data_IF_049441249793
#
_entry.id   IF_049441249793
#
_cell.length_a   1.000
_cell.length_b   1.000
_cell.length_c   1.000
_cell.angle_alpha   90.00
_cell.angle_beta   90.00
_cell.angle_gamma   90.00
#
_symmetry.space_group_name_H-M   'P 1'
#
loop_
_entity.id
_entity.type
_entity.pdbx_description
1 polymer ?
#
# COMPACT_ATOMS: atom_id res chain seq x y z
N UNK A 1 44.78 26.20 -6.59
CA UNK A 1 43.05 26.50 -7.45
C UNK A 1 42.43 25.22 -8.12
N UNK A 2 41.72 24.62 -7.38
CA UNK A 2 40.63 23.57 -7.07
C UNK A 2 39.61 24.07 -8.26
N UNK A 3 39.56 23.06 -9.65
CA UNK A 3 38.61 24.04 -10.19
C UNK A 3 36.98 23.63 -9.39
N UNK A 4 36.02 24.75 -9.14
CA UNK A 4 34.59 24.67 -8.76
C UNK A 4 33.81 23.97 -9.72
N UNK A 5 33.55 22.98 -9.64
CA UNK A 5 32.17 22.11 -10.31
C UNK A 5 31.29 23.12 -10.40
N UNK A 6 31.32 23.23 -11.73
CA UNK A 6 29.41 23.86 -11.90
C UNK A 6 28.46 22.96 -11.47
N UNK A 7 27.99 24.04 -10.89
CA UNK A 7 26.50 23.17 -10.08
C UNK A 7 25.74 22.68 -11.12
N UNK A 8 25.78 21.00 -11.01
CA UNK A 8 25.06 20.79 -11.89
C UNK A 8 23.43 21.02 -11.96
N UNK A 9 22.90 21.41 -13.37
CA UNK A 9 21.70 22.03 -13.58
C UNK A 9 20.77 20.79 -13.23
N UNK A 10 20.13 20.95 -12.01
CA UNK A 10 18.96 19.51 -11.61
C UNK A 10 17.40 20.07 -12.97
N UNK A 11 17.53 19.15 -13.67
CA UNK A 11 16.93 19.15 -14.36
C UNK A 11 15.02 18.22 -13.61
N UNK A 12 14.12 19.79 -13.81
CA UNK A 12 12.91 19.77 -13.58
C UNK A 12 12.03 19.56 -14.58
N UNK A 13 10.82 18.84 -14.40
CA UNK A 13 9.59 18.49 -15.35
C UNK A 13 8.69 19.06 -14.54
N UNK A 14 8.17 20.28 -15.25
CA UNK A 14 7.08 21.10 -14.89
C UNK A 14 5.75 20.78 -15.43
N UNK A 15 4.80 20.47 -14.77
CA UNK A 15 3.20 20.29 -15.24
C UNK A 15 2.27 20.74 -14.70
N UNK A 16 1.42 21.76 -15.99
CA UNK A 16 0.59 22.84 -15.09
C UNK A 16 -0.03 23.05 -16.40
N UNK A 17 -1.87 22.90 -16.41
CA UNK A 17 -2.53 23.03 -17.68
C UNK A 17 -2.69 24.85 -18.09
N UNK A 18 -2.41 25.70 -16.82
CA UNK A 18 -2.17 26.78 -17.15
C UNK A 18 -1.01 27.53 -17.66
N UNK A 19 -1.57 27.77 -19.13
CA UNK A 19 -0.03 28.25 -20.15
C UNK A 19 0.43 29.78 -18.98
N UNK A 20 0.13 30.47 -18.60
CA UNK A 20 0.40 31.56 -17.65
C UNK A 20 1.06 30.86 -16.51
N UNK A 21 0.76 30.08 -15.63
CA UNK A 21 1.72 29.64 -14.79
C UNK A 21 2.79 28.77 -15.57
N UNK A 22 2.86 27.95 -15.99
CA UNK A 22 3.38 27.29 -16.51
C UNK A 22 4.95 28.36 -17.29
N UNK A 23 4.92 29.24 -17.99
CA UNK A 23 5.61 30.12 -18.52
C UNK A 23 6.23 30.77 -17.60
N UNK A 24 5.71 31.98 -16.49
CA UNK A 24 6.40 32.54 -15.43
C UNK A 24 7.23 31.05 -14.82
N UNK A 25 6.29 30.12 -14.43
CA UNK A 25 7.28 29.23 -13.30
C UNK A 25 8.74 28.78 -13.94
N UNK A 26 8.45 28.11 -15.45
CA UNK A 26 9.35 28.18 -16.32
C UNK A 26 10.51 28.76 -16.19
N UNK A 27 10.22 30.47 -16.65
CA UNK A 27 11.06 31.59 -16.44
C UNK A 27 11.80 31.47 -15.08
N UNK A 28 11.11 31.58 -14.28
CA UNK A 28 11.95 31.76 -12.65
C UNK A 28 12.53 30.42 -12.12
N UNK A 29 12.16 29.40 -12.75
CA UNK A 29 13.95 28.39 -12.05
C UNK A 29 14.51 28.27 -12.95
N UNK A 30 14.53 28.50 -14.52
CA UNK A 30 15.42 28.62 -15.54
C UNK A 30 16.30 29.98 -15.09
N UNK A 31 16.24 30.81 -14.59
CA UNK A 31 17.10 31.61 -13.87
C UNK A 31 17.60 31.30 -12.44
N UNK A 32 16.67 30.95 -12.33
CA UNK A 32 17.68 29.98 -10.72
C UNK A 32 18.58 28.61 -11.02
N UNK A 33 19.09 28.42 -12.42
CA UNK A 33 19.79 27.42 -12.63
C UNK A 33 19.17 26.23 -13.13
N UNK A 34 17.95 25.93 -12.79
CA UNK A 34 17.39 24.51 -13.24
C UNK A 34 16.90 24.06 -14.73
N UNK A 35 17.43 23.51 -15.03
CA UNK A 35 16.81 23.03 -16.49
C UNK A 35 15.40 22.51 -16.51
N UNK A 36 14.20 23.30 -17.17
CA UNK A 36 12.92 23.20 -16.96
C UNK A 36 12.78 22.20 -18.20
N UNK A 37 11.61 21.36 -18.43
CA UNK A 37 11.40 20.53 -19.51
C UNK A 37 9.62 20.84 -18.82
N UNK A 38 8.56 21.35 -19.92
CA UNK A 38 7.27 22.15 -19.16
C UNK A 38 6.22 21.08 -20.24
N UNK A 39 5.30 20.62 -19.11
CA UNK A 39 4.31 19.99 -20.27
C UNK A 39 2.70 20.52 -19.42
N UNK A 40 1.97 20.71 -20.92
CA UNK A 40 0.73 21.02 -20.73
C UNK A 40 -0.16 20.05 -20.31
N UNK A 41 -0.61 18.37 -19.99
CA UNK A 41 -0.59 17.47 -19.72
C UNK A 41 -0.53 16.49 -19.48
N UNK A 42 -1.11 15.93 -19.25
CA UNK A 42 -0.87 14.36 -18.75
C UNK A 42 -0.07 13.18 -19.73
N UNK A 43 -0.58 14.07 -20.97
CA UNK A 43 -0.39 12.67 -21.66
C UNK A 43 1.56 13.27 -22.17
N UNK A 44 1.62 14.55 -22.13
CA UNK A 44 2.65 14.87 -22.81
C UNK A 44 3.74 14.95 -21.27
N UNK A 45 3.36 15.26 -20.33
CA UNK A 45 4.14 14.49 -19.13
C UNK A 45 4.85 13.10 -18.80
N UNK A 46 3.84 12.54 -19.48
CA UNK A 46 3.94 10.67 -19.93
C UNK A 46 5.00 10.53 -20.80
N UNK A 47 4.47 11.01 -21.60
CA UNK A 47 5.89 11.15 -22.99
C UNK A 47 7.19 11.55 -22.44
N UNK A 48 7.54 13.03 -21.77
CA UNK A 48 8.97 12.99 -21.24
C UNK A 48 9.55 11.97 -19.65
N UNK A 49 8.75 11.74 -18.96
CA UNK A 49 8.80 10.50 -17.77
C UNK A 49 9.22 9.20 -18.83
N UNK A 50 9.22 8.75 -19.82
CA UNK A 50 9.32 7.75 -20.65
C UNK A 50 11.01 7.83 -21.34
N UNK A 51 10.91 9.16 -21.97
CA UNK A 51 12.34 9.23 -22.95
C UNK A 51 13.44 10.17 -21.92
N UNK A 52 13.04 10.90 -20.88
CA UNK A 52 14.05 11.53 -20.76
C UNK A 52 14.09 11.54 -18.85
N UNK A 53 15.01 11.76 -18.11
CA UNK A 53 15.07 11.53 -16.68
C UNK A 53 15.49 13.15 -15.65
N UNK A 54 14.85 13.13 -14.82
CA UNK A 54 14.71 14.09 -13.94
C UNK A 54 14.89 13.79 -12.82
N UNK A 55 15.60 14.99 -12.25
CA UNK A 55 15.81 15.58 -10.54
C UNK A 55 14.30 15.78 -10.02
N UNK A 56 13.45 16.56 -10.81
CA UNK A 56 12.29 17.20 -9.79
C UNK A 56 10.89 16.66 -10.26
N UNK A 57 10.50 16.36 -9.80
CA UNK A 57 8.90 16.67 -10.58
C UNK A 57 8.25 17.65 -9.72
N UNK A 58 7.58 18.50 -10.27
CA UNK A 58 6.59 19.76 -10.02
C UNK A 58 5.39 19.75 -10.55
N UNK A 59 4.21 19.26 -10.15
CA UNK A 59 2.77 19.10 -10.71
C UNK A 59 1.90 19.70 -10.20
N UNK A 60 0.82 20.54 -10.96
CA UNK A 60 -0.33 20.84 -10.35
C UNK A 60 -1.19 19.76 -10.08
N UNK A 61 -2.11 19.80 -8.72
CA UNK A 61 -3.18 18.84 -8.71
C UNK A 61 -4.22 19.10 -9.39
N UNK A 62 -4.78 20.15 -9.93
CA UNK A 62 -6.03 20.41 -10.58
C UNK A 62 -5.53 20.30 -11.73
N UNK A 63 -5.74 19.35 -12.58
CA UNK A 63 -5.62 19.25 -14.28
C UNK A 63 -7.21 18.87 -14.14
N UNK A 64 -7.74 19.34 -15.78
CA UNK A 64 -9.15 19.06 -16.31
C UNK A 64 -9.65 18.06 -16.12
N UNK A 65 -8.90 16.49 -15.97
CA UNK A 65 -9.72 15.23 -15.93
C UNK A 65 -9.05 15.11 -14.23
N UNK A 66 -10.21 14.65 -13.38
CA UNK A 66 -10.04 14.05 -11.98
C UNK A 66 -9.17 12.54 -11.71
N UNK A 67 -9.29 12.05 -12.97
CA UNK A 67 -8.27 10.94 -12.99
C UNK A 67 -6.63 11.12 -13.11
N UNK A 68 -6.39 12.70 -13.56
CA UNK A 68 -5.44 13.04 -14.75
C UNK A 68 -4.22 13.22 -13.77
N UNK A 69 -4.58 13.49 -12.27
CA UNK A 69 -3.94 14.24 -10.82
C UNK A 69 -2.88 13.28 -10.16
N UNK A 70 -3.29 12.06 -10.17
CA UNK A 70 -2.40 11.20 -9.60
C UNK A 70 -1.62 10.48 -10.36
N UNK A 71 -1.93 10.31 -11.64
CA UNK A 71 -1.21 9.47 -13.02
C UNK A 71 0.10 9.86 -13.45
N UNK A 72 0.40 10.77 -13.29
CA UNK A 72 2.15 11.48 -13.61
C UNK A 72 2.64 11.28 -12.19
N UNK A 73 2.58 11.19 -10.79
CA UNK A 73 2.55 11.12 -9.73
C UNK A 73 3.20 9.93 -9.68
N UNK A 74 2.60 9.15 -10.28
CA UNK A 74 2.59 7.32 -10.18
C UNK A 74 3.69 7.42 -11.11
N UNK A 75 3.09 7.56 -12.47
CA UNK A 75 4.49 6.99 -13.42
C UNK A 75 5.66 7.53 -13.12
N UNK A 76 6.24 8.68 -12.36
CA UNK A 76 7.29 9.43 -12.37
C UNK A 76 7.75 8.53 -11.01
N UNK A 77 7.25 8.12 -9.95
CA UNK A 77 7.41 7.08 -9.41
C UNK A 77 7.74 6.08 -9.50
N UNK A 78 7.15 5.49 -10.27
CA UNK A 78 7.20 4.26 -11.30
C UNK A 78 8.45 4.23 -11.50
N UNK A 79 8.51 4.65 -12.50
CA UNK A 79 9.80 4.79 -13.51
C UNK A 79 11.00 5.97 -13.27
N UNK A 80 11.36 6.84 -12.31
CA UNK A 80 12.12 7.50 -12.13
C UNK A 80 11.87 7.51 -10.25
N UNK A 81 12.33 6.15 -9.41
CA UNK A 81 12.02 6.47 -7.92
C UNK A 81 12.35 7.55 -7.29
N UNK A 82 13.72 7.75 -7.84
CA UNK A 82 14.81 9.17 -7.65
C UNK A 82 14.75 10.59 -7.39
N UNK A 83 13.83 10.78 -8.52
CA UNK A 83 12.65 11.96 -8.56
C UNK A 83 12.02 12.89 -7.39
N UNK A 84 12.71 13.79 -7.26
CA UNK A 84 11.71 14.51 -6.16
C UNK A 84 10.54 15.25 -6.80
N UNK A 85 9.65 14.75 -5.87
CA UNK A 85 8.08 14.87 -6.25
C UNK A 85 7.55 15.93 -5.27
N UNK A 86 6.97 16.89 -5.67
CA UNK A 86 6.42 17.98 -5.09
C UNK A 86 5.14 18.20 -6.26
N UNK A 87 4.01 18.36 -5.08
CA UNK A 87 2.62 18.69 -5.75
C UNK A 87 2.18 20.22 -5.29
N UNK A 88 1.58 20.72 -6.35
CA UNK A 88 0.91 22.02 -5.99
C UNK A 88 -0.55 21.91 -5.94
N UNK A 89 -1.15 22.38 -4.75
CA UNK A 89 -2.61 22.64 -4.61
C UNK A 89 -2.99 24.09 -4.06
N UNK A 90 -4.25 23.81 -4.96
CA UNK A 90 -5.04 25.38 -3.97
C UNK A 90 -6.09 25.20 -2.84
N UNK A 91 -5.97 23.85 -2.30
CA UNK A 91 -6.95 23.50 -0.88
C UNK A 91 -6.20 22.40 -0.40
N UNK A 92 -5.95 23.08 0.52
CA UNK A 92 -4.95 22.10 1.28
C UNK A 92 -5.22 21.10 2.27
N UNK A 93 -6.67 21.28 2.83
CA UNK A 93 -7.07 19.86 3.59
C UNK A 93 -7.21 18.64 3.74
N UNK A 94 -7.94 18.53 2.92
CA UNK A 94 -8.45 17.20 2.05
C UNK A 94 -7.77 16.06 1.45
N UNK A 95 -6.87 17.03 0.36
CA UNK A 95 -6.19 16.63 -0.33
C UNK A 95 -4.43 16.55 0.00
N UNK A 96 -4.31 17.41 0.94
CA UNK A 96 -2.82 16.87 1.47
C UNK A 96 -3.02 15.48 2.07
N UNK A 97 -4.02 15.12 2.97
CA UNK A 97 -4.22 13.93 3.58
C UNK A 97 -3.90 12.84 2.33
N UNK A 98 -4.46 13.00 1.39
CA UNK A 98 -4.88 11.95 0.50
C UNK A 98 -3.54 11.83 -0.49
N UNK A 99 -3.33 12.75 -1.26
CA UNK A 99 -2.05 12.84 -1.71
C UNK A 99 -0.35 12.46 -0.65
N UNK A 100 -0.51 12.79 0.37
CA UNK A 100 1.01 12.60 1.29
C UNK A 100 0.70 11.22 1.46
N UNK A 101 -0.51 10.32 1.69
CA UNK A 101 -1.15 8.54 2.03
C UNK A 101 -1.13 8.41 0.96
N UNK A 102 -1.37 8.54 -0.72
CA UNK A 102 -1.77 7.59 -1.41
C UNK A 102 -0.49 7.51 -2.63
N UNK A 103 0.14 8.55 -2.48
CA UNK A 103 1.23 8.57 -3.60
C UNK A 103 2.45 9.45 -2.89
N UNK A 104 2.93 9.07 -1.80
CA UNK A 104 4.73 9.46 -1.20
C UNK A 104 5.10 10.73 -1.55
N UNK A 105 4.17 11.53 -2.19
CA UNK A 105 4.94 12.28 -2.40
C UNK A 105 6.09 13.29 -1.31
N UNK A 106 7.10 13.90 -1.68
CA UNK A 106 8.31 14.45 -0.78
C UNK A 106 7.59 15.83 -0.50
N UNK A 107 6.79 16.51 -0.92
CA UNK A 107 6.20 17.91 -0.79
C UNK A 107 4.79 18.02 -1.28
N UNK A 108 4.24 19.17 -0.10
CA UNK A 108 2.68 19.54 -1.06
C UNK A 108 2.92 20.93 -0.86
N UNK A 109 3.02 21.81 -1.72
CA UNK A 109 3.14 23.47 -2.01
C UNK A 109 1.83 23.99 -2.00
N UNK A 110 1.39 24.95 -1.12
CA UNK A 110 -0.01 25.24 -1.19
C UNK A 110 -0.26 26.80 -2.07
N UNK A 111 -0.62 26.92 -3.29
CA UNK A 111 -1.04 28.11 -3.79
C UNK A 111 -1.89 29.41 -2.69
N UNK A 112 -1.58 30.38 -2.55
CA UNK A 112 -0.73 31.13 -3.28
C UNK A 112 1.39 30.87 -2.63
N UNK A 113 1.97 31.00 -3.22
CA UNK A 113 3.36 30.78 -2.83
C UNK A 113 4.23 31.46 -3.43
N UNK A 114 5.65 31.61 -2.64
CA UNK A 114 6.31 32.75 -3.37
C UNK A 114 7.55 31.35 -4.31
N UNK A 115 7.71 31.99 -5.33
CA UNK A 115 8.72 30.53 -6.69
C UNK A 115 10.25 30.61 -5.70
N UNK A 116 10.80 31.93 -5.11
CA UNK A 116 11.87 31.70 -4.51
C UNK A 116 12.07 30.78 -3.02
N UNK A 117 10.87 30.31 -2.55
CA UNK A 117 10.61 29.43 -1.16
C UNK A 117 11.10 28.18 -1.90
N UNK A 118 10.17 28.23 -2.93
CA UNK A 118 9.96 26.74 -4.05
C UNK A 118 11.74 26.52 -4.73
N UNK A 119 12.51 27.34 -5.02
CA UNK A 119 13.72 27.41 -5.13
C UNK A 119 14.88 26.88 -4.23
N UNK A 120 14.53 27.44 -3.26
CA UNK A 120 15.25 26.84 -1.59
C UNK A 120 14.88 25.93 -1.21
N UNK A 121 13.52 25.29 -1.47
CA UNK A 121 12.81 23.94 -1.04
C UNK A 121 13.74 22.71 -2.27
N UNK A 122 13.90 22.83 -3.00
CA UNK A 122 13.97 21.98 -4.50
C UNK A 122 15.84 22.34 -3.94
N UNK A 123 16.42 23.14 -4.00
CA UNK A 123 18.11 22.84 -3.56
C UNK A 123 18.15 22.39 -2.12
N UNK A 124 17.75 22.89 -1.17
CA UNK A 124 17.31 21.65 0.07
C UNK A 124 17.11 20.42 -0.11
N UNK A 125 16.48 19.78 -0.51
CA UNK A 125 16.07 18.70 -0.68
C UNK A 125 16.64 18.28 -1.41
N UNK A 126 17.49 18.69 -2.83
CA UNK A 126 18.36 17.69 -3.70
C UNK A 126 19.75 18.06 -3.11
N UNK A 127 20.07 19.17 -2.60
CA UNK A 127 21.39 18.75 -1.97
C UNK A 127 21.62 17.81 -0.42
N UNK A 128 21.07 18.49 0.47
CA UNK A 128 20.70 17.16 1.32
C UNK A 128 20.11 15.80 1.43
N UNK A 129 19.70 15.39 0.31
CA UNK A 129 18.91 14.06 -0.24
C UNK A 129 19.79 13.32 0.40
N UNK A 130 19.79 12.62 1.94
CA UNK A 130 19.93 11.26 2.19
C UNK A 130 19.21 10.37 1.30
N UNK A 131 19.70 9.56 0.77
CA UNK A 131 19.30 8.40 0.04
C UNK A 131 17.80 8.10 1.02
N UNK A 132 16.83 8.24 0.47
CA UNK A 132 15.29 7.84 1.37
C UNK A 132 16.08 6.29 1.63
N UNK A 133 16.13 6.07 2.86
CA UNK A 133 16.06 4.74 2.99
C UNK A 133 14.25 4.37 2.61
N UNK A 134 13.81 4.06 1.38
CA UNK A 134 13.01 3.69 0.80
C UNK A 134 13.12 1.81 1.44
N UNK A 135 12.33 1.98 2.50
CA UNK A 135 11.48 0.48 2.46
C UNK A 135 10.99 0.55 1.50
N UNK A 136 11.99 -1.15 0.61
CA UNK A 136 11.32 -0.89 -0.58
C UNK A 136 9.95 -1.58 -0.69
N UNK A 137 9.53 -0.74 -2.11
CA UNK A 137 7.88 -1.02 -1.75
C UNK A 137 7.60 -2.91 -1.78
N UNK A 138 7.20 -3.14 -0.91
CA UNK A 138 6.72 -4.23 0.01
C UNK A 138 5.04 -4.78 -0.69
N UNK A 139 4.85 -6.27 -1.31
CA UNK A 139 3.95 -6.58 -1.84
C UNK A 139 3.21 -6.87 -0.52
N UNK A 140 2.27 -7.10 -0.29
CA UNK A 140 1.05 -7.11 0.61
C UNK A 140 1.51 -8.79 1.55
N UNK A 141 1.95 -9.89 0.66
CA UNK A 141 2.36 -10.54 1.08
C UNK A 141 3.54 -11.00 1.74
N UNK A 142 4.62 -9.96 1.62
CA UNK A 142 5.97 -10.01 2.24
C UNK A 142 5.60 -9.21 3.73
N UNK A 143 4.60 -8.13 3.70
CA UNK A 143 3.74 -7.61 4.54
C UNK A 143 3.55 -8.38 6.02
N UNK A 144 2.67 -9.35 5.25
CA UNK A 144 1.74 -10.21 6.59
C UNK A 144 3.25 -11.48 6.94
N UNK A 145 4.04 -11.31 5.95
CA UNK A 145 4.86 -12.68 6.18
C UNK A 145 5.46 -11.92 7.73
N UNK A 146 6.09 -10.79 7.41
CA UNK A 146 7.04 -9.87 8.16
C UNK A 146 6.19 -9.71 9.47
N UNK A 147 4.88 -9.98 9.28
CA UNK A 147 3.84 -9.03 10.39
C UNK A 147 2.90 -10.20 10.93
N UNK A 148 3.43 -11.21 10.71
CA UNK A 148 2.79 -12.62 11.07
C UNK A 148 2.46 -12.46 13.00
N UNK A 149 3.74 -12.52 13.93
CA UNK A 149 3.37 -11.90 15.11
C UNK A 149 2.59 -11.07 15.77
N UNK A 150 3.07 -10.07 15.26
CA UNK A 150 1.57 -9.00 15.23
C UNK A 150 0.17 -9.06 14.56
N UNK A 151 0.72 -9.66 13.99
CA UNK A 151 -1.04 -10.09 13.30
C UNK A 151 -1.84 -11.03 13.89
N UNK A 152 -1.07 -12.02 15.07
CA UNK A 152 -1.74 -12.88 15.42
C UNK A 152 -2.08 -12.02 17.24
N UNK A 153 -1.13 -11.75 17.78
CA UNK A 153 -1.21 -10.71 18.56
C UNK A 153 -2.61 -9.81 18.65
N UNK A 154 -2.40 -8.97 17.49
CA UNK A 154 -3.80 -8.15 17.30
C UNK A 154 -5.24 -8.58 17.32
N UNK A 155 -4.91 -10.04 16.32
CA UNK A 155 -6.33 -10.72 16.22
C UNK A 155 -6.62 -11.23 17.80
N UNK A 156 -5.60 -12.07 18.99
CA UNK A 156 -5.91 -12.05 20.43
C UNK A 156 -6.42 -10.71 20.83
N UNK A 157 -6.01 -10.29 20.97
CA UNK A 157 -6.36 -8.89 21.27
C UNK A 157 -7.72 -8.27 21.22
N UNK A 158 -8.23 -8.85 19.80
CA UNK A 158 -9.70 -8.36 19.20
C UNK A 158 -10.58 -9.51 20.04
N UNK A 159 -10.07 -10.96 19.97
CA UNK A 159 -10.73 -12.07 19.99
C UNK A 159 -11.49 -11.57 21.57
N UNK A 160 -10.37 -11.49 22.69
CA UNK A 160 -10.60 -11.42 24.07
C UNK A 160 -11.45 -10.53 24.08
N UNK A 161 -12.23 -9.11 23.06
CA UNK A 161 -12.69 -8.13 23.40
C UNK A 161 -14.46 -8.90 23.21
N UNK A 162 -14.77 -10.09 22.69
CA UNK A 162 -15.90 -10.38 21.96
C UNK A 162 -16.57 -11.20 22.92
N UNK A 163 -17.38 -10.83 23.24
CA UNK A 163 -17.97 -11.93 24.39
C UNK A 163 -18.98 -13.76 23.97
N UNK A 164 -18.69 -13.69 22.54
CA UNK A 164 -18.91 -14.69 22.13
C UNK A 164 -17.75 -15.81 22.14
N UNK A 165 -17.20 -14.89 21.62
CA UNK A 165 -15.39 -16.26 21.91
C UNK A 165 -15.35 -16.73 23.11
N UNK A 166 -15.65 -15.74 23.84
CA UNK A 166 -15.36 -15.65 25.87
C UNK A 166 -15.65 -16.85 26.36
N UNK A 167 -17.28 -17.49 25.80
CA UNK A 167 -17.73 -18.44 26.42
C UNK A 167 -17.15 -19.60 26.02
N UNK A 168 -16.59 -19.80 25.55
CA UNK A 168 -15.37 -21.03 25.46
C UNK A 168 -14.05 -20.59 26.54
N UNK A 169 -13.70 -21.33 27.28
CA UNK A 169 -12.52 -21.10 28.23
C UNK A 169 -11.35 -21.79 27.54
N UNK A 170 -10.54 -20.72 26.89
CA UNK A 170 -9.05 -21.32 26.12
C UNK A 170 -8.54 -20.40 26.51
N UNK A 171 -6.92 -20.96 26.81
CA UNK A 171 -5.41 -20.67 26.84
C UNK A 171 -4.93 -19.65 26.13
N UNK A 172 -4.42 -18.44 25.77
CA UNK A 172 -4.34 -17.65 24.36
C UNK A 172 -3.29 -18.92 23.08
N UNK A 173 -3.00 -20.02 24.17
CA UNK A 173 -1.75 -20.64 22.98
C UNK A 173 -3.40 -21.38 22.24
N UNK A 174 -4.16 -22.23 23.24
CA UNK A 174 -5.17 -22.69 22.26
C UNK A 174 -5.96 -21.79 21.06
N UNK A 175 -6.16 -20.65 22.05
CA UNK A 175 -7.04 -19.81 20.57
C UNK A 175 -6.22 -19.36 19.65
N UNK A 176 -4.74 -19.20 19.69
CA UNK A 176 -3.80 -18.83 18.54
C UNK A 176 -3.34 -19.63 17.72
N UNK A 177 -2.80 -20.70 18.71
CA UNK A 177 -1.99 -21.62 17.75
C UNK A 177 -2.09 -22.33 16.49
N UNK A 178 -3.17 -22.37 15.49
CA UNK A 178 -3.43 -22.45 14.31
C UNK A 178 -3.46 -21.43 13.22
N UNK A 179 -3.49 -19.50 13.96
CA UNK A 179 -3.51 -18.74 13.36
C UNK A 179 -2.51 -18.47 12.35
N UNK A 180 -1.00 -18.71 12.80
CA UNK A 180 0.51 -18.89 12.17
C UNK A 180 0.35 -19.21 10.51
N UNK A 181 -0.15 -20.97 10.81
CA UNK A 181 -0.51 -21.91 9.89
C UNK A 181 -1.16 -21.10 8.52
N UNK A 182 -2.42 -20.45 8.87
CA UNK A 182 -3.41 -20.14 7.88
C UNK A 182 -2.95 -18.72 7.34
N UNK A 183 -2.56 -17.73 8.33
CA UNK A 183 -1.48 -16.67 8.01
C UNK A 183 -0.40 -17.11 6.37
N UNK A 184 0.33 -17.80 6.89
CA UNK A 184 1.51 -18.25 6.16
C UNK A 184 0.70 -19.16 4.75
N UNK A 185 -0.13 -19.65 4.32
CA UNK A 185 -1.45 -20.94 3.29
C UNK A 185 -1.64 -19.00 2.67
N UNK A 186 -2.23 -18.36 3.32
CA UNK A 186 -2.70 -17.23 2.74
C UNK A 186 -0.94 -16.28 2.20
N UNK A 187 0.40 -16.15 2.72
CA UNK A 187 1.46 -15.63 1.98
C UNK A 187 1.83 -16.49 0.67
N UNK A 188 1.38 -17.98 1.01
CA UNK A 188 1.84 -18.76 -0.17
C UNK A 188 0.85 -18.10 -1.23
N UNK A 189 -0.51 -17.91 -0.96
CA UNK A 189 -1.27 -17.68 -2.16
C UNK A 189 -0.99 -16.84 -2.80
N UNK A 190 -0.45 -15.08 -1.78
CA UNK A 190 -0.35 -14.27 -2.51
C UNK A 190 0.77 -14.31 -3.21
N UNK A 191 1.95 -14.90 -2.90
CA UNK A 191 2.79 -15.12 -3.84
C UNK A 191 3.03 -15.57 -5.29
N UNK A 192 1.81 -16.05 -5.54
CA UNK A 192 1.33 -16.82 -6.62
C UNK A 192 0.93 -15.51 -7.78
N UNK A 193 1.74 -15.49 -9.44
CA UNK A 193 1.26 -14.87 -10.22
C UNK A 193 -0.09 -14.88 -10.06
N UNK A 194 -1.11 -14.30 -10.54
CA UNK A 194 -2.86 -14.03 -10.85
C UNK A 194 -2.34 -14.97 -12.39
N UNK A 195 -2.41 -16.40 -12.55
CA UNK A 195 -2.91 -17.16 -13.51
C UNK A 195 -4.02 -16.32 -13.99
N UNK A 196 -4.78 -15.70 -15.14
CA UNK A 196 -5.86 -16.17 -15.60
C UNK A 196 -7.06 -17.03 -14.93
N UNK A 197 -8.09 -17.08 -14.18
CA UNK A 197 -8.88 -17.85 -13.75
C UNK A 197 -9.62 -18.77 -14.46
N UNK A 198 -8.73 -19.56 -14.68
CA UNK A 198 -9.47 -20.82 -15.38
C UNK A 198 -9.21 -22.41 -14.86
N UNK A 199 -8.04 -22.42 -13.94
CA UNK A 199 -8.31 -23.38 -12.47
C UNK A 199 -8.36 -22.75 -11.12
N UNK A 200 -9.93 -23.17 -11.10
CA UNK A 200 -10.29 -23.47 -9.87
C UNK A 200 -10.26 -24.58 -8.93
N UNK A 201 -8.87 -24.81 -9.14
CA UNK A 201 -8.41 -25.75 -8.11
C UNK A 201 -8.24 -25.71 -7.05
N UNK A 202 -9.16 -24.97 -5.95
CA UNK A 202 -9.40 -25.11 -4.63
C UNK A 202 -8.26 -25.73 -3.78
N UNK A 203 -7.46 -24.55 -3.16
CA UNK A 203 -6.01 -25.00 -2.46
C UNK A 203 -6.43 -25.50 -1.21
N UNK A 204 -6.49 -26.89 -0.92
CA UNK A 204 -6.85 -27.37 0.56
C UNK A 204 -5.75 -26.89 1.36
N UNK A 205 -6.21 -26.53 2.12
CA UNK A 205 -5.37 -25.76 3.77
C UNK A 205 -5.53 -26.62 4.83
N UNK A 206 -5.05 -28.02 4.69
CA UNK A 206 -4.57 -28.82 5.94
C UNK A 206 -4.56 -28.04 7.56
N UNK A 207 -4.46 -26.40 7.26
CA UNK A 207 -4.91 -25.84 8.55
C UNK A 207 -6.19 -25.64 8.53
N UNK A 208 -6.45 -24.71 7.48
CA UNK A 208 -7.83 -24.68 7.54
C UNK A 208 -9.13 -26.25 7.92
N UNK A 209 -8.74 -27.00 7.58
CA UNK A 209 -9.17 -28.42 7.74
C UNK A 209 -9.05 -28.46 9.27
N UNK A 210 -7.62 -28.81 9.78
CA UNK A 210 -7.36 -28.91 11.21
C UNK A 210 -8.34 -28.16 12.16
N UNK A 211 -8.16 -26.91 11.75
CA UNK A 211 -8.87 -25.88 12.92
C UNK A 211 -10.42 -25.89 12.71
N UNK A 212 -11.44 -26.23 11.93
CA UNK A 212 -12.36 -26.69 12.19
C UNK A 212 -12.96 -27.61 13.18
N UNK A 213 -11.85 -29.19 13.08
CA UNK A 213 -11.87 -30.22 13.73
C UNK A 213 -11.70 -29.67 15.10
N UNK A 214 -10.64 -28.80 15.35
CA UNK A 214 -10.31 -28.32 16.90
C UNK A 214 -11.06 -27.58 17.19
N UNK A 215 -12.15 -26.99 16.34
CA UNK A 215 -12.99 -26.12 17.12
C UNK A 215 -14.00 -26.50 17.29
N UNK A 216 -14.30 -27.63 16.84
CA UNK A 216 -15.73 -28.32 17.29
C UNK A 216 -15.57 -29.93 18.62
N UNK A 217 -14.18 -29.50 18.60
CA UNK A 217 -13.54 -30.63 20.18
C UNK A 217 -13.18 -29.72 21.09
N UNK A 218 -13.28 -28.22 20.96
CA UNK A 218 -13.45 -26.89 21.59
C UNK A 218 -14.88 -26.87 21.94
N UNK A 219 -15.60 -27.35 21.10
CA UNK A 219 -16.84 -26.45 21.97
C UNK A 219 -17.11 -25.38 21.54
N UNK A 220 -16.74 -24.83 20.54
CA UNK A 220 -17.13 -24.07 18.91
C UNK A 220 -18.68 -24.36 18.46
N UNK A 221 -19.58 -23.09 18.73
CA UNK A 221 -20.35 -23.14 17.61
C UNK A 221 -19.91 -23.02 16.04
N UNK A 222 -20.85 -22.82 14.94
CA UNK A 222 -20.69 -22.61 13.71
C UNK A 222 -20.16 -21.02 13.94
N UNK A 223 -21.22 -20.28 14.49
CA UNK A 223 -21.15 -18.88 14.53
C UNK A 223 -20.11 -18.29 15.16
N UNK A 224 -19.23 -18.86 15.67
CA UNK A 224 -17.81 -18.45 16.46
C UNK A 224 -16.82 -18.96 15.31
N UNK A 225 -17.20 -19.92 14.75
CA UNK A 225 -16.22 -19.70 13.58
C UNK A 225 -15.90 -18.77 12.27
N UNK A 226 -17.54 -18.25 12.08
CA UNK A 226 -17.37 -17.06 11.18
C UNK A 226 -17.06 -15.68 11.85
N UNK A 227 -16.85 -15.33 13.28
CA UNK A 227 -16.73 -14.32 13.93
C UNK A 227 -15.23 -14.75 14.29
N UNK A 228 -14.26 -15.61 14.46
CA UNK A 228 -12.99 -15.92 14.34
C UNK A 228 -12.59 -15.53 12.74
N UNK A 229 -13.26 -16.08 11.55
CA UNK A 229 -12.49 -15.69 10.76
C UNK A 229 -12.87 -14.13 9.98
N UNK A 230 -13.66 -13.30 10.53
CA UNK A 230 -14.15 -11.89 10.66
C UNK A 230 -12.99 -11.07 11.24
N UNK A 231 -13.03 -11.38 12.68
CA UNK A 231 -11.51 -11.14 12.98
C UNK A 231 -10.18 -11.44 12.33
N UNK A 232 -9.87 -12.02 11.90
CA UNK A 232 -8.90 -12.55 10.92
C UNK A 232 -8.93 -11.37 9.99
N UNK A 233 -10.03 -11.49 9.07
CA UNK A 233 -10.35 -10.60 7.65
C UNK A 233 -9.75 -9.03 8.51
N UNK A 234 -10.53 -8.65 9.78
CA UNK A 234 -10.23 -6.96 10.04
C UNK A 234 -9.13 -6.69 10.60
N UNK A 235 -8.24 -8.02 11.06
CA UNK A 235 -6.71 -7.97 11.82
C UNK A 235 -5.51 -7.88 10.46
N UNK A 236 -6.10 -8.74 9.65
CA UNK A 236 -5.03 -8.68 8.10
C UNK A 236 -5.07 -7.09 7.55
N UNK A 237 -6.58 -6.78 7.12
CA UNK A 237 -6.50 -5.13 7.03
C UNK A 237 -6.15 -4.06 7.92
N UNK A 238 -6.56 -4.21 8.88
CA UNK A 238 -5.58 -3.22 10.18
C UNK A 238 -4.11 -3.38 9.95
N UNK A 239 -3.48 -4.82 9.56
CA UNK A 239 -2.13 -4.61 9.73
C UNK A 239 -1.66 -3.94 8.35
N UNK A 240 -2.57 -4.04 7.15
CA UNK A 240 -2.03 -3.13 5.67
C UNK A 240 -2.18 -1.67 6.06
N UNK A 241 -3.10 -1.36 6.85
CA UNK A 241 -3.57 0.07 7.00
C UNK A 241 -2.54 0.37 7.77
N UNK A 242 -1.70 0.12 8.51
CA UNK A 242 -0.60 0.18 9.54
C UNK A 242 0.86 0.66 8.64
N UNK A 243 0.84 -0.26 7.73
CA UNK A 243 1.73 0.02 6.73
C UNK A 243 1.93 0.00 5.41
N UNK A 244 0.98 1.13 5.76
CA UNK A 244 0.91 2.10 4.06
C UNK A 244 1.46 2.21 3.47
N UNK A 245 2.73 3.26 4.04
CA UNK A 245 4.05 3.58 3.52
C UNK A 245 4.71 2.85 2.57
N UNK A 246 4.69 1.19 3.24
CA UNK A 246 5.40 0.83 2.89
C UNK A 246 5.02 -0.38 1.90
N UNK A 247 3.73 -0.18 1.23
CA UNK A 247 2.64 -0.96 0.10
C UNK A 247 3.28 -0.88 -0.89
N UNK A 248 3.22 -1.78 -1.94
CA UNK A 248 3.50 -1.44 -3.01
C UNK A 248 1.67 -1.69 -3.61
N UNK A 249 1.42 -0.63 -3.94
CA UNK A 249 0.16 0.21 -4.10
C UNK A 249 -0.42 -0.06 -5.72
N UNK A 250 0.96 -0.77 -6.54
CA UNK A 250 0.39 -1.56 -8.10
C UNK A 250 -0.37 -3.03 -8.18
N UNK A 251 -0.26 -3.61 -6.90
CA UNK A 251 -0.74 -4.89 -7.03
C UNK A 251 -1.79 -4.56 -5.32
N UNK A 252 -1.92 -3.64 -4.79
CA UNK A 252 -2.68 -3.76 -3.94
C UNK A 252 -4.22 -4.53 -4.34
N UNK A 253 -4.77 -3.91 -5.01
CA UNK A 253 -6.61 -4.37 -5.39
C UNK A 253 -6.54 -5.53 -5.47
N UNK A 254 -5.63 -6.55 -6.49
CA UNK A 254 -5.57 -7.70 -6.78
C UNK A 254 -5.07 -8.59 -5.79
N UNK A 255 -4.22 -8.07 -4.81
CA UNK A 255 -3.92 -9.06 -3.22
C UNK A 255 -4.88 -9.01 -2.46
N UNK A 256 -5.63 -7.89 -1.96
CA UNK A 256 -6.73 -7.64 -1.22
C UNK A 256 -8.13 -8.74 -1.71
N UNK A 257 -8.16 -8.49 -2.99
CA UNK A 257 -9.07 -9.49 -3.54
C UNK A 257 -8.61 -11.15 -3.37
N UNK A 258 -7.62 -11.69 -3.21
CA UNK A 258 -6.92 -12.93 -3.23
C UNK A 258 -6.80 -12.95 -1.54
N UNK A 259 -6.76 -11.99 -0.81
CA UNK A 259 -7.00 -11.81 1.09
C UNK A 259 -8.38 -12.43 0.87
N UNK A 260 -9.24 -11.40 0.64
CA UNK A 260 -11.09 -12.11 1.11
C UNK A 260 -11.49 -13.57 0.11
N UNK A 261 -10.98 -13.75 -0.76
CA UNK A 261 -10.99 -14.91 -1.35
C UNK A 261 -10.54 -16.52 -1.16
N UNK A 262 -9.29 -15.79 0.33
CA UNK A 262 -8.86 -17.08 0.44
C UNK A 262 -9.39 -17.31 1.70
N UNK A 263 -9.45 -16.37 2.54
CA UNK A 263 -9.88 -16.39 4.00
C UNK A 263 -11.49 -16.63 4.40
N UNK A 264 -12.37 -16.61 2.68
CA UNK A 264 -13.49 -16.99 3.12
C UNK A 264 -13.52 -18.82 2.28
N UNK A 265 -12.25 -19.18 1.79
CA UNK A 265 -12.19 -20.47 1.26
C UNK A 265 -11.68 -21.14 2.72
N UNK A 266 -10.89 -20.78 3.54
CA UNK A 266 -10.55 -20.82 4.86
C UNK A 266 -11.41 -21.46 5.21
N UNK A 267 -12.50 -20.36 5.71
CA UNK A 267 -13.73 -20.53 6.36
C UNK A 267 -14.80 -21.46 5.84
N UNK A 268 -14.43 -21.86 4.80
CA UNK A 268 -15.70 -23.12 3.80
C UNK A 268 -14.93 -24.33 4.36
N UNK A 269 -13.86 -24.14 4.19
CA UNK A 269 -12.80 -25.35 5.16
C UNK A 269 -13.06 -25.63 6.42
N UNK A 270 -13.04 -24.95 6.67
CA UNK A 270 -13.13 -25.21 8.41
C UNK A 270 -14.47 -25.35 8.75
N UNK A 271 -15.28 -25.02 8.42
CA UNK A 271 -16.74 -25.20 8.30
C UNK A 271 -16.86 -27.34 7.58
N UNK A 272 -16.76 -26.86 6.12
CA UNK A 272 -17.01 -28.27 5.79
C UNK A 272 -16.26 -29.68 7.24
N UNK A 273 -15.05 -29.06 7.75
CA UNK A 273 -14.38 -30.26 8.51
C UNK A 273 -15.41 -30.18 9.83
N UNK A 274 -15.04 -29.20 10.51
CA UNK A 274 -16.34 -29.14 11.84
C UNK A 274 -17.75 -29.87 11.47
N UNK A 275 -18.05 -29.65 10.55
CA UNK A 275 -19.35 -30.21 9.87
C UNK A 275 -19.21 -31.66 9.99
N UNK A 276 -18.36 -32.49 9.46
CA UNK A 276 -18.06 -33.65 9.36
C UNK A 276 -17.66 -34.17 10.88
N UNK A 277 -16.77 -33.40 11.29
CA UNK A 277 -16.59 -34.40 12.97
C UNK A 277 -17.41 -34.04 13.95
N UNK A 278 -18.61 -32.96 13.52
CA UNK A 278 -20.32 -33.10 14.35
C UNK A 278 -21.01 -34.38 13.73
N UNK A 279 -21.22 -35.00 12.52
CA UNK A 279 -21.14 -36.12 12.25
C UNK A 279 -21.06 -37.65 12.67
N UNK A 280 -19.66 -37.78 12.88
CA UNK A 280 -18.58 -38.68 12.80
C UNK A 280 -18.46 -38.70 14.52
N UNK A 281 -19.64 -38.68 15.65
CA UNK A 281 -18.80 -38.89 17.03
C UNK A 281 -17.88 -39.86 16.64
N UNK A 282 -17.03 -39.19 18.22
CA UNK A 282 -15.35 -40.26 17.93
C UNK A 282 -16.53 -41.39 19.10
N UNK A 283 -15.82 -42.81 18.08
CA UNK A 283 -16.46 -43.93 18.97
C UNK A 283 -15.59 -44.21 20.81
N UNK A 284 -16.56 -44.26 21.14
CA UNK A 284 -16.43 -43.99 22.83
C UNK A 284 -15.12 -45.03 22.98
#
# INVERSE_FOLDING_TARGET
>A
MTPTALPVAHKVLLVDDDDAVREVMTETLERKGFHVVAAASVTEALRHITTESFDVLLTDLHMPNPSDDFTVVTAMRHSQPDALTLLVSGYPDVERAMAAILLEVDEIIVKPFEVGKLVDLVRERTLNRKPAIRLGKERVGAILQRCITRVVEDWLARAKQSKQLNHVPLSDDERTGHLPKLVEDLVVRLSKPTATTKDSDAIFSDAAIAHGKLRYKQGYTPAMLVHESRILQVTLFGTLQSNLSSLDFSLLLPDVMTIADEVDAQLTQSMDSYMDAMRTPAAA
#
